data_IF_379901906643
#
_entry.id   IF_379901906643
#
_cell.length_a   1.000
_cell.length_b   1.000
_cell.length_c   1.000
_cell.angle_alpha   90.00
_cell.angle_beta   90.00
_cell.angle_gamma   90.00
#
_symmetry.space_group_name_H-M   'P 1'
#
loop_
_entity.id
_entity.type
_entity.pdbx_description
1 polymer ?
#
# COMPACT_ATOMS: atom_id res chain seq x y z
N UNK A 1 -26.48 -39.07 -5.08
CA UNK A 1 -25.45 -39.31 -4.88
C UNK A 1 -23.83 -38.38 -5.70
N UNK A 2 -24.18 -37.22 -5.28
CA UNK A 2 -23.26 -35.89 -5.65
C UNK A 2 -21.92 -36.10 -5.06
N UNK A 3 -21.06 -35.88 -5.79
CA UNK A 3 -19.79 -36.03 -5.21
C UNK A 3 -19.05 -35.14 -4.99
N UNK A 4 -18.64 -34.48 -3.94
CA UNK A 4 -17.98 -32.96 -3.74
C UNK A 4 -16.77 -33.09 -4.15
N UNK A 5 -16.38 -33.02 -5.39
CA UNK A 5 -15.10 -31.93 -5.86
C UNK A 5 -14.41 -31.10 -5.38
N UNK A 6 -13.53 -31.42 -3.80
CA UNK A 6 -12.90 -30.74 -3.38
C UNK A 6 -11.38 -30.11 -4.25
N UNK A 7 -12.08 -28.98 -5.07
CA UNK A 7 -10.88 -28.44 -5.25
C UNK A 7 -9.23 -28.05 -4.55
N UNK A 8 -8.39 -28.88 -4.51
CA UNK A 8 -7.11 -28.25 -3.79
C UNK A 8 -6.49 -27.68 -4.53
N UNK A 9 -6.53 -26.56 -4.31
CA UNK A 9 -5.57 -25.84 -4.62
C UNK A 9 -4.02 -26.05 -4.39
N UNK A 10 -3.15 -26.86 -5.14
CA UNK A 10 -1.62 -26.93 -5.13
C UNK A 10 -0.95 -26.05 -5.18
N UNK A 11 -0.76 -25.29 -4.23
CA UNK A 11 0.43 -24.26 -4.19
C UNK A 11 2.17 -25.37 -4.34
N UNK A 12 2.28 -24.94 -6.15
CA UNK A 12 3.28 -25.37 -6.42
C UNK A 12 4.26 -24.69 -5.42
N UNK A 13 5.45 -25.36 -4.44
CA UNK A 13 6.37 -24.42 -4.04
C UNK A 13 7.54 -24.57 -4.62
N UNK A 14 7.40 -23.93 -6.09
CA UNK A 14 8.75 -23.39 -6.80
C UNK A 14 9.39 -22.29 -6.38
N UNK A 15 10.44 -23.07 -5.85
CA UNK A 15 11.40 -21.77 -5.84
C UNK A 15 11.62 -20.75 -4.91
N UNK A 16 11.88 -21.69 -4.15
CA UNK A 16 12.55 -20.82 -2.59
C UNK A 16 13.93 -20.88 -3.23
N UNK A 17 14.33 -18.98 -3.68
CA UNK A 17 15.07 -18.60 -4.56
C UNK A 17 16.07 -18.98 -3.50
N UNK A 18 17.35 -19.06 -4.14
CA UNK A 18 18.88 -19.97 -3.56
C UNK A 18 19.21 -18.61 -2.89
N UNK A 19 19.16 -18.50 -1.47
CA UNK A 19 19.92 -17.31 -0.51
C UNK A 19 21.17 -17.07 -1.52
N UNK A 20 21.15 -15.93 -2.19
CA UNK A 20 22.97 -15.52 -2.54
C UNK A 20 23.72 -15.23 -0.80
N UNK A 21 24.79 -16.01 -1.64
CA UNK A 21 25.73 -16.17 -0.32
C UNK A 21 26.18 -14.53 -0.24
N UNK A 22 26.23 -14.16 0.97
CA UNK A 22 26.83 -13.45 2.47
C UNK A 22 27.22 -12.49 1.78
N UNK A 23 26.57 -11.24 2.37
CA UNK A 23 26.78 -9.80 2.25
C UNK A 23 27.93 -9.44 3.44
N UNK A 24 28.71 -10.00 4.24
CA UNK A 24 29.48 -10.22 5.46
C UNK A 24 28.31 -9.75 6.57
N UNK A 25 26.98 -9.73 6.37
CA UNK A 25 26.77 -9.12 7.62
C UNK A 25 26.44 -10.38 8.88
N UNK A 26 26.00 -11.61 7.70
CA UNK A 26 25.31 -12.73 8.90
C UNK A 26 27.19 -12.37 10.06
N UNK A 27 27.88 -11.77 9.62
CA UNK A 27 28.97 -12.49 11.23
C UNK A 27 28.82 -11.26 12.17
N UNK A 28 27.95 -10.16 12.04
CA UNK A 28 27.45 -9.58 13.02
C UNK A 28 26.11 -10.22 13.83
N UNK A 29 26.07 -10.14 15.26
CA UNK A 29 24.90 -10.43 16.19
C UNK A 29 23.78 -9.30 15.10
N UNK A 30 22.73 -10.30 14.70
CA UNK A 30 21.82 -8.96 15.10
C UNK A 30 21.15 -8.55 15.18
N UNK A 31 20.91 -7.26 15.20
CA UNK A 31 20.56 -5.65 15.86
C UNK A 31 21.98 -5.19 16.79
N UNK A 32 23.31 -5.65 16.87
CA UNK A 32 24.29 -4.75 16.96
C UNK A 32 24.45 -3.66 16.03
N UNK A 33 25.11 -3.16 16.73
CA UNK A 33 26.05 -1.36 15.89
C UNK A 33 26.35 -2.12 14.69
N UNK A 34 27.12 -2.95 15.15
CA UNK A 34 27.95 -3.32 13.58
C UNK A 34 26.57 -4.08 12.32
N UNK A 35 25.52 -4.44 13.40
CA UNK A 35 24.70 -5.30 11.77
C UNK A 35 24.05 -4.05 11.71
N UNK A 36 23.74 -3.18 12.27
CA UNK A 36 22.71 -2.13 11.97
C UNK A 36 23.47 -1.60 10.74
N UNK A 37 24.76 -0.66 11.43
CA UNK A 37 25.70 -0.22 9.65
C UNK A 37 26.32 -0.99 8.94
N UNK A 38 25.92 -2.29 8.91
CA UNK A 38 26.55 -2.83 7.85
C UNK A 38 24.87 -3.48 6.78
N UNK A 39 23.78 -3.05 7.22
CA UNK A 39 22.71 -3.21 6.37
C UNK A 39 22.59 -2.27 5.34
N UNK A 40 22.01 -2.57 4.13
CA UNK A 40 22.43 -1.74 3.02
C UNK A 40 20.47 -2.00 2.54
N UNK A 41 20.24 -0.63 2.05
CA UNK A 41 18.45 -0.54 1.09
C UNK A 41 18.23 -2.09 -0.28
N UNK A 42 18.62 -3.10 0.25
CA UNK A 42 18.02 -3.92 -0.71
C UNK A 42 17.12 -5.23 -0.33
N UNK A 43 16.95 -5.79 -1.43
CA UNK A 43 15.53 -6.64 -0.93
C UNK A 43 15.96 -7.79 0.40
N UNK A 44 17.15 -8.50 -0.33
CA UNK A 44 18.00 -9.27 0.72
C UNK A 44 17.65 -8.65 2.14
N UNK A 45 18.48 -7.64 2.94
CA UNK A 45 18.35 -7.11 4.12
C UNK A 45 16.95 -6.41 4.35
N UNK A 46 15.98 -6.16 3.62
CA UNK A 46 14.69 -6.06 4.23
C UNK A 46 13.76 -7.23 4.23
N UNK A 47 13.89 -8.74 3.91
CA UNK A 47 13.65 -9.73 4.06
C UNK A 47 14.27 -10.01 5.62
N UNK A 48 15.52 -9.86 5.97
CA UNK A 48 16.24 -10.14 7.39
C UNK A 48 15.46 -9.18 8.23
N UNK A 49 15.58 -7.64 8.07
CA UNK A 49 14.48 -7.07 8.98
C UNK A 49 13.29 -7.30 9.22
N UNK A 50 12.72 -7.83 8.26
CA UNK A 50 11.46 -8.62 8.80
C UNK A 50 11.25 -9.63 9.88
N UNK A 51 12.22 -10.36 9.60
CA UNK A 51 12.28 -11.50 11.05
C UNK A 51 13.22 -11.43 11.89
N UNK A 52 13.31 -10.53 11.56
CA UNK A 52 14.17 -10.08 13.03
C UNK A 52 13.23 -9.64 14.19
N UNK A 53 13.85 -10.19 15.31
CA UNK A 53 12.79 -10.30 16.54
C UNK A 53 13.55 -8.44 17.09
N UNK A 54 13.08 -7.24 17.02
CA UNK A 54 12.90 -6.40 17.78
C UNK A 54 13.24 -6.12 19.49
N UNK A 55 12.78 -7.30 20.30
CA UNK A 55 12.24 -7.17 21.47
C UNK A 55 13.65 -7.34 21.86
N UNK A 56 14.60 -8.08 20.96
CA UNK A 56 16.21 -8.07 21.49
C UNK A 56 16.84 -7.00 21.75
N UNK A 57 16.80 -5.89 21.34
CA UNK A 57 17.20 -4.46 21.26
C UNK A 57 17.45 -3.62 22.36
N UNK A 58 18.54 -2.74 22.44
CA UNK A 58 18.43 -2.12 23.33
C UNK A 58 17.55 -0.73 22.81
N UNK A 59 17.27 0.54 23.52
CA UNK A 59 16.33 1.98 23.20
C UNK A 59 17.32 2.31 22.16
N UNK A 60 18.72 2.34 22.32
CA UNK A 60 19.46 3.15 21.47
C UNK A 60 19.61 2.47 20.02
N UNK A 61 19.85 0.93 19.63
CA UNK A 61 19.93 0.68 19.08
C UNK A 61 18.68 0.73 18.35
N UNK A 62 17.65 0.25 18.42
CA UNK A 62 16.11 0.61 18.26
C UNK A 62 15.92 2.14 17.67
N UNK A 63 16.49 2.77 18.20
CA UNK A 63 16.66 3.72 17.61
C UNK A 63 17.16 4.82 16.69
N UNK A 64 18.61 4.02 16.51
CA UNK A 64 19.69 4.33 15.35
C UNK A 64 18.77 2.93 14.37
N UNK A 65 18.29 2.13 14.71
CA UNK A 65 17.54 0.85 13.38
C UNK A 65 16.54 1.93 12.78
N UNK A 66 15.52 2.62 13.40
CA UNK A 66 14.49 3.26 13.11
C UNK A 66 14.75 4.10 12.01
N UNK A 67 15.88 5.36 12.94
CA UNK A 67 15.81 5.95 12.01
C UNK A 67 16.91 6.28 10.23
N UNK A 68 17.52 4.94 10.36
CA UNK A 68 17.97 3.79 9.18
C UNK A 68 16.76 3.62 8.19
N UNK A 69 15.78 2.90 8.90
CA UNK A 69 14.70 2.20 8.09
C UNK A 69 14.01 3.59 7.83
N UNK A 70 13.63 4.61 8.65
CA UNK A 70 12.63 5.27 8.22
C UNK A 70 13.30 6.35 6.97
N UNK A 71 14.03 6.48 7.05
CA UNK A 71 15.50 7.04 5.71
C UNK A 71 15.01 6.43 4.64
N UNK A 72 15.01 5.05 4.54
CA UNK A 72 14.80 4.15 3.31
C UNK A 72 13.70 4.52 2.57
N UNK A 73 12.40 4.24 3.80
CA UNK A 73 11.03 4.23 3.20
C UNK A 73 10.91 5.56 2.62
N UNK A 74 11.52 6.39 3.02
CA UNK A 74 11.31 7.91 2.32
C UNK A 74 12.06 7.88 0.92
N UNK A 75 13.03 7.76 0.93
CA UNK A 75 13.62 7.42 -0.19
C UNK A 75 13.06 6.96 -1.58
N UNK A 76 12.30 5.58 -0.48
CA UNK A 76 11.29 4.36 -1.63
C UNK A 76 10.21 5.45 -2.01
N UNK A 77 9.75 6.07 -1.33
CA UNK A 77 8.45 6.85 -1.07
C UNK A 77 8.84 7.69 -2.37
N UNK A 78 10.17 8.80 -2.18
CA UNK A 78 10.01 9.85 -3.55
C UNK A 78 10.38 9.19 -4.40
N UNK A 79 11.28 7.71 -4.47
CA UNK A 79 11.52 7.42 -5.87
C UNK A 79 10.50 6.76 -6.39
N UNK A 80 9.79 6.46 -6.14
CA UNK A 80 8.03 5.76 -6.03
C UNK A 80 7.27 6.75 -6.94
N UNK A 81 7.38 7.81 -5.81
CA UNK A 81 5.57 9.19 -6.54
C UNK A 81 6.33 10.45 -6.93
N UNK A 82 7.71 10.39 -6.84
CA UNK A 82 8.06 11.49 -7.69
C UNK A 82 8.89 11.25 -8.59
N UNK A 83 10.13 10.87 -8.68
CA UNK A 83 11.35 9.90 -9.75
C UNK A 83 10.51 9.08 -10.62
N UNK A 84 9.39 8.76 -10.56
CA UNK A 84 8.64 7.27 -11.29
C UNK A 84 9.63 6.43 -11.17
N UNK A 85 10.75 5.99 -10.58
CA UNK A 85 11.81 5.16 -10.63
C UNK A 85 11.65 4.17 -9.40
N UNK A 86 10.99 3.36 -9.21
CA UNK A 86 11.13 2.76 -8.16
C UNK A 86 12.52 1.51 -7.74
N UNK A 87 12.97 2.02 -6.77
CA UNK A 87 14.09 1.42 -6.71
C UNK A 87 14.46 -0.10 -5.69
N UNK A 88 13.42 0.05 -4.81
CA UNK A 88 12.82 -1.08 -4.24
C UNK A 88 11.57 -2.17 -4.34
N UNK A 89 11.37 -3.48 -4.23
CA UNK A 89 10.53 -4.07 -4.55
C UNK A 89 9.37 -3.69 -3.56
N UNK A 90 8.09 -3.76 -4.05
CA UNK A 90 7.18 -3.73 -3.25
C UNK A 90 6.49 -4.20 -2.06
N UNK A 91 7.28 -5.71 -2.05
CA UNK A 91 7.99 -6.67 -0.74
C UNK A 91 8.73 -6.07 0.13
N UNK A 92 9.62 -5.06 -0.59
CA UNK A 92 11.37 -4.73 0.47
C UNK A 92 10.43 -3.74 1.20
N UNK A 93 9.62 -2.72 0.51
CA UNK A 93 9.32 -1.84 0.89
C UNK A 93 8.03 -2.24 2.63
N UNK A 94 7.44 -2.96 1.80
CA UNK A 94 6.64 -3.42 3.14
C UNK A 94 7.14 -4.38 4.31
N UNK A 95 8.40 -4.90 3.95
CA UNK A 95 9.42 -5.18 4.86
C UNK A 95 9.65 -4.90 6.03
N UNK A 96 10.37 -2.52 5.07
CA UNK A 96 10.77 -2.12 5.46
C UNK A 96 9.41 -1.17 6.83
N UNK A 97 8.38 -0.98 5.96
CA UNK A 97 6.96 -0.47 6.77
C UNK A 97 6.59 -1.21 8.28
N UNK A 98 6.49 -2.68 8.10
CA UNK A 98 6.20 -3.56 8.99
C UNK A 98 7.64 -3.55 9.94
N UNK A 99 8.81 -3.61 9.31
CA UNK A 99 10.13 -3.48 10.65
C UNK A 99 9.88 -2.17 11.82
N UNK A 100 9.80 -0.67 11.02
CA UNK A 100 9.29 0.36 11.46
C UNK A 100 7.71 -0.01 12.76
N UNK A 101 6.84 0.03 12.44
CA UNK A 101 5.63 -0.76 13.04
C UNK A 101 6.16 -1.56 14.47
N UNK A 102 6.72 -2.64 14.10
CA UNK A 102 7.32 -3.47 15.31
C UNK A 102 8.23 -2.80 16.11
N UNK A 103 9.23 -1.67 15.47
CA UNK A 103 9.87 -0.83 16.26
C UNK A 103 9.06 -0.02 17.67
N UNK A 104 8.18 0.39 16.40
CA UNK A 104 7.48 1.74 17.10
C UNK A 104 6.18 0.78 18.27
N UNK A 105 6.00 -0.49 18.04
CA UNK A 105 5.25 -1.08 19.03
C UNK A 105 5.89 -1.74 20.49
N UNK A 106 7.44 -1.70 20.22
CA UNK A 106 8.32 -2.35 21.21
C UNK A 106 8.86 -1.03 21.72
N UNK A 107 8.98 -0.08 21.23
CA UNK A 107 9.55 1.24 21.88
C UNK A 107 8.53 2.48 21.45
N UNK A 108 7.70 2.91 22.16
CA UNK A 108 6.72 3.94 22.19
C UNK A 108 7.02 5.56 22.12
N UNK A 109 8.37 5.35 22.58
CA UNK A 109 9.27 6.59 22.38
C UNK A 109 9.48 6.86 20.56
N UNK A 110 9.79 5.82 20.02
CA UNK A 110 9.57 6.40 18.67
C UNK A 110 8.77 6.53 17.36
N UNK A 111 7.47 6.13 18.18
CA UNK A 111 6.15 6.60 17.65
C UNK A 111 5.99 8.12 17.80
N UNK A 112 6.04 8.76 16.69
CA UNK A 112 5.66 10.35 16.47
C UNK A 112 5.43 10.40 15.20
N UNK A 113 4.14 11.68 15.46
CA UNK A 113 3.33 12.19 13.96
C UNK A 113 4.59 12.26 12.85
N UNK A 114 6.03 12.20 12.68
CA UNK A 114 6.46 12.53 11.65
C UNK A 114 7.14 10.82 11.14
N UNK A 115 6.73 9.55 11.75
CA UNK A 115 7.14 8.32 11.40
C UNK A 115 6.54 8.37 10.02
N UNK A 116 7.16 7.91 8.98
CA UNK A 116 6.46 7.19 8.06
C UNK A 116 5.30 6.35 7.96
N UNK A 117 5.32 5.19 9.16
CA UNK A 117 4.14 4.83 9.53
C UNK A 117 2.88 5.41 9.54
N UNK A 118 2.70 7.12 10.20
CA UNK A 118 2.02 7.68 9.98
C UNK A 118 1.13 8.81 9.16
N UNK A 119 2.38 7.92 7.75
CA UNK A 119 2.24 8.94 6.36
C UNK A 119 1.47 8.49 5.29
N UNK A 120 0.46 8.07 5.16
CA UNK A 120 -0.04 7.20 3.97
C UNK A 120 0.23 8.07 2.61
N UNK A 121 1.06 7.41 1.70
CA UNK A 121 1.71 7.94 0.25
C UNK A 121 1.57 8.98 0.24
N UNK A 122 2.50 9.73 -0.42
CA UNK A 122 2.88 10.60 -1.07
C UNK A 122 2.13 12.18 -1.10
N UNK A 123 2.63 13.29 -0.16
CA UNK A 123 2.26 14.51 -0.63
C UNK A 123 3.69 15.64 -1.16
N UNK A 124 3.91 15.04 -2.80
CA UNK A 124 4.61 15.61 -3.28
C UNK A 124 4.54 16.19 -4.43
N UNK A 125 3.33 16.80 -5.05
CA UNK A 125 3.03 17.63 -5.95
C UNK A 125 2.63 18.81 -5.74
N UNK A 126 3.42 19.44 -5.94
CA UNK A 126 3.21 21.30 -5.85
C UNK A 126 2.35 21.54 -7.20
N UNK A 127 1.36 20.81 -8.11
CA UNK A 127 0.64 21.53 -8.63
C UNK A 127 -0.68 21.27 -8.75
N UNK A 128 -1.20 20.49 -7.83
CA UNK A 128 -2.41 20.20 -7.27
C UNK A 128 -2.95 20.54 -5.76
N UNK A 129 -4.02 21.35 -5.65
CA UNK A 129 -4.44 22.15 -4.57
C UNK A 129 -4.79 20.55 -3.91
N UNK A 130 -4.43 20.92 -2.09
CA UNK A 130 -4.96 20.03 -1.33
C UNK A 130 -6.61 20.57 -0.79
N UNK A 131 -7.02 19.32 -0.54
CA UNK A 131 -8.09 19.54 -0.07
C UNK A 131 -8.65 18.65 1.02
N UNK A 132 -9.21 18.79 1.88
CA UNK A 132 -9.78 18.16 3.11
C UNK A 132 -10.68 17.27 2.68
N UNK A 133 -10.89 15.53 3.28
CA UNK A 133 -11.67 14.71 2.90
C UNK A 133 -13.13 15.15 3.45
N UNK A 134 -14.16 15.00 3.27
CA UNK A 134 -15.23 15.05 4.01
C UNK A 134 -15.56 14.28 5.12
N UNK A 135 -15.09 12.66 5.05
CA UNK A 135 -14.65 11.89 5.75
C UNK A 135 -13.68 10.91 5.45
N UNK A 136 -12.67 10.89 6.14
CA UNK A 136 -11.31 10.27 6.73
C UNK A 136 -11.48 9.47 5.48
N UNK A 137 -10.59 8.85 4.38
CA UNK A 137 -9.94 7.49 4.03
C UNK A 137 -9.08 6.70 4.88
N UNK A 138 -9.30 5.81 4.55
CA UNK A 138 -8.76 4.39 5.02
C UNK A 138 -7.65 3.67 4.43
N UNK A 139 -6.94 3.13 5.29
CA UNK A 139 -5.88 1.72 4.36
C UNK A 139 -6.89 0.78 5.04
N UNK A 140 -6.20 -0.36 3.86
CA UNK A 140 -6.70 -1.85 4.22
C UNK A 140 -5.21 -2.57 5.02
N UNK A 141 -5.51 -3.45 6.14
CA UNK A 141 -4.32 -4.18 7.14
C UNK A 141 -4.23 -4.90 6.11
N UNK A 142 -3.01 -6.00 5.92
CA UNK A 142 -2.43 -7.04 4.98
C UNK A 142 -2.07 -7.64 6.03
N UNK A 143 -2.45 -9.52 5.58
CA UNK A 143 -1.73 -10.47 6.00
C UNK A 143 -0.85 -10.94 5.50
N UNK A 144 0.20 -11.97 5.64
CA UNK A 144 0.66 -12.02 4.93
C UNK A 144 1.23 -13.80 5.08
N UNK A 145 0.53 -14.27 6.50
CA UNK A 145 0.52 -15.75 6.76
C UNK A 145 -1.14 -16.11 6.75
N UNK A 146 -1.26 -17.61 6.64
CA UNK A 146 -3.25 -18.21 6.97
C UNK A 146 -3.17 -18.12 8.50
N UNK A 147 -1.63 -17.77 8.97
CA UNK A 147 -1.85 -17.85 10.85
C UNK A 147 -2.50 -16.37 10.84
N UNK A 148 -2.02 -15.22 10.16
CA UNK A 148 -2.22 -14.02 10.32
C UNK A 148 -3.75 -13.93 9.82
N UNK A 149 -4.32 -14.36 8.71
CA UNK A 149 -5.76 -14.76 8.34
C UNK A 149 -6.46 -14.88 9.41
N UNK A 150 -5.90 -16.12 10.33
CA UNK A 150 -6.85 -17.06 11.14
C UNK A 150 -7.45 -15.91 12.13
N UNK A 151 -5.76 -15.43 13.01
CA UNK A 151 -6.19 -14.51 13.67
C UNK A 151 -7.22 -13.19 13.60
N UNK A 152 -6.47 -12.33 12.31
CA UNK A 152 -7.51 -11.42 11.97
C UNK A 152 -9.43 -12.00 11.88
N UNK A 153 -9.35 -12.97 11.22
CA UNK A 153 -10.63 -13.80 11.28
C UNK A 153 -11.43 -14.27 12.78
N UNK A 154 -10.41 -14.78 13.43
CA UNK A 154 -10.87 -14.31 15.22
C UNK A 154 -11.37 -13.16 16.08
N UNK A 155 -10.31 -12.56 15.28
CA UNK A 155 -10.53 -11.09 15.65
C UNK A 155 -11.70 -10.06 15.25
N UNK A 156 -12.55 -10.52 14.36
CA UNK A 156 -13.62 -10.35 13.61
C UNK A 156 -15.02 -10.92 14.52
N UNK A 157 -14.20 -12.51 14.66
CA UNK A 157 -15.34 -12.92 15.40
C UNK A 157 -15.99 -12.54 16.70
N UNK A 158 -14.83 -12.22 17.03
CA UNK A 158 -15.33 -11.19 18.83
C UNK A 158 -15.55 -9.95 18.98
N UNK A 159 -14.96 -8.97 18.04
CA UNK A 159 -15.05 -7.84 17.88
C UNK A 159 -17.09 -7.41 16.96
N UNK A 160 -17.37 -8.38 16.90
CA UNK A 160 -18.92 -8.52 16.37
C UNK A 160 -19.65 -9.41 17.40
N UNK A 161 -19.24 -10.10 18.63
CA UNK A 161 -19.68 -11.11 19.55
C UNK A 161 -20.59 -12.17 18.40
N UNK A 162 -19.84 -12.59 17.45
CA UNK A 162 -20.52 -13.51 16.81
C UNK A 162 -20.57 -14.98 16.96
N UNK A 163 -21.67 -15.68 17.55
CA UNK A 163 -21.84 -16.90 17.81
C UNK A 163 -21.21 -17.98 17.52
N UNK A 164 -19.85 -18.48 17.84
CA UNK A 164 -18.88 -19.62 17.41
C UNK A 164 -19.90 -21.10 17.28
N UNK A 165 -20.51 -20.91 17.23
CA UNK A 165 -21.63 -22.10 16.54
C UNK A 165 -22.08 -21.79 15.14
N UNK A 166 -21.32 -20.49 14.37
CA UNK A 166 -22.19 -20.06 13.14
C UNK A 166 -21.26 -19.95 12.54
N UNK A 167 -20.50 -20.17 10.88
CA UNK A 167 -19.62 -19.55 10.28
C UNK A 167 -20.09 -18.15 9.96
N UNK A 168 -18.92 -17.35 10.26
CA UNK A 168 -19.11 -15.82 9.40
C UNK A 168 -19.60 -16.00 8.10
N UNK A 169 -19.87 -16.01 7.42
CA UNK A 169 -19.31 -15.46 5.94
C UNK A 169 -18.96 -14.21 5.58
N UNK A 170 -17.60 -14.95 4.83
CA UNK A 170 -17.09 -13.66 4.40
C UNK A 170 -16.86 -13.72 2.47
N UNK A 171 -16.97 -12.53 2.09
CA UNK A 171 -16.50 -12.63 0.58
C UNK A 171 -15.46 -12.10 0.49
N UNK A 172 -14.59 -12.61 -0.54
CA UNK A 172 -13.35 -12.72 -0.96
C UNK A 172 -13.27 -11.94 -2.42
N UNK A 173 -12.76 -10.68 -3.11
CA UNK A 173 -12.55 -10.23 -3.91
C UNK A 173 -10.84 -9.79 -3.96
N UNK A 174 -10.48 -9.74 -5.69
CA UNK A 174 -9.51 -8.73 -5.92
C UNK A 174 -9.41 -7.66 -5.47
N UNK A 175 -8.53 -7.39 -5.14
CA UNK A 175 -8.02 -6.17 -4.52
C UNK A 175 -6.81 -5.47 -5.44
N UNK A 176 -7.57 -4.55 -6.03
CA UNK A 176 -7.21 -3.92 -7.79
C UNK A 176 -5.66 -3.03 -7.36
N UNK A 177 -5.01 -3.08 -7.67
CA UNK A 177 -3.76 -2.23 -7.36
C UNK A 177 -3.76 -1.06 -8.54
N UNK A 178 -3.95 0.18 -8.43
CA UNK A 178 -4.17 1.25 -8.82
C UNK A 178 -4.30 2.51 -7.79
N UNK A 179 -4.23 3.80 -8.57
CA UNK A 179 -4.95 4.91 -7.18
C UNK A 179 -6.18 5.11 -7.03
N UNK A 180 -6.35 5.18 -5.28
CA UNK A 180 -7.33 5.37 -4.55
C UNK A 180 -7.96 6.62 -4.91
N UNK A 181 -9.32 6.88 -5.15
CA UNK A 181 -9.87 7.85 -5.54
C UNK A 181 -11.60 8.41 -4.90
N UNK A 182 -11.21 9.40 -4.12
CA UNK A 182 -12.62 10.11 -3.49
C UNK A 182 -13.08 10.88 -4.42
N UNK A 183 -14.51 10.44 -5.23
CA UNK A 183 -15.13 11.41 -6.15
C UNK A 183 -16.38 11.95 -4.90
N UNK A 184 -16.55 13.34 -5.29
CA UNK A 184 -17.63 13.95 -4.27
C UNK A 184 -18.74 14.90 -5.17
N UNK A 185 -19.80 13.80 -4.83
CA UNK A 185 -20.60 14.37 -5.85
C UNK A 185 -21.59 15.61 -5.33
N UNK A 186 -22.41 16.35 -5.28
CA UNK A 186 -23.27 17.21 -4.54
C UNK A 186 -24.64 17.36 -5.68
N UNK A 187 -25.81 17.09 -5.30
CA UNK A 187 -27.25 17.35 -5.78
C UNK A 187 -27.32 16.18 -7.33
N UNK A 188 -25.86 15.25 -7.35
CA UNK A 188 -25.90 14.46 -8.46
C UNK A 188 -24.88 14.83 -9.57
N UNK A 189 -24.24 16.18 -9.11
CA UNK A 189 -23.23 16.50 -9.79
C UNK A 189 -21.72 16.49 -9.58
N UNK A 190 -20.87 15.85 -10.34
CA UNK A 190 -19.41 15.60 -10.29
C UNK A 190 -18.62 17.17 -9.60
N UNK A 191 -19.06 17.48 -8.15
CA UNK A 191 -17.76 18.54 -7.52
C UNK A 191 -16.56 18.28 -7.71
N UNK A 192 -16.00 17.28 -7.13
CA UNK A 192 -14.62 17.20 -6.70
C UNK A 192 -14.49 15.76 -6.89
N UNK A 193 -12.67 15.64 -7.54
CA UNK A 193 -12.09 14.38 -7.84
C UNK A 193 -10.99 13.94 -6.43
N UNK A 194 -10.65 13.55 -6.01
CA UNK A 194 -9.25 13.41 -5.37
C UNK A 194 -8.89 12.40 -4.53
N UNK A 195 -7.51 12.19 -4.78
CA UNK A 195 -6.75 11.30 -4.48
C UNK A 195 -6.58 11.16 -3.02
N UNK A 196 -6.09 9.82 -2.31
CA UNK A 196 -5.72 9.44 -1.05
C UNK A 196 -5.28 10.35 0.06
N UNK A 197 -4.36 11.23 -0.71
CA UNK A 197 -3.49 11.16 0.29
C UNK A 197 -2.61 10.88 1.69
N UNK A 198 -2.65 11.62 2.62
CA UNK A 198 -2.57 11.04 4.13
C UNK A 198 -4.05 10.56 4.35
N UNK A 199 -4.87 10.35 4.03
CA UNK A 199 -6.47 9.86 3.99
C UNK A 199 -7.44 10.89 4.95
N UNK A 200 -6.44 11.72 5.52
CA UNK A 200 -6.96 13.37 6.14
C UNK A 200 -7.20 14.50 4.48
N UNK A 201 -6.63 14.63 3.99
CA UNK A 201 -6.16 15.52 3.01
C UNK A 201 -5.70 14.81 1.42
N UNK A 202 -5.93 14.93 0.72
CA UNK A 202 -6.01 14.35 -0.84
C UNK A 202 -5.73 15.82 -2.23
N UNK A 203 -5.30 15.61 -3.07
CA UNK A 203 -4.91 16.77 -3.72
C UNK A 203 -6.04 16.48 -4.78
N UNK A 204 -7.01 17.91 -5.18
CA UNK A 204 -7.63 17.94 -6.12
C UNK A 204 -7.67 17.57 -8.01
N UNK A 205 -7.89 16.59 -7.90
CA UNK A 205 -7.79 15.72 -9.17
C UNK A 205 -8.79 16.10 -10.56
N UNK A 206 -10.16 16.92 -9.98
CA UNK A 206 -10.90 16.73 -10.65
C UNK A 206 -10.90 17.08 -12.22
N UNK A 207 -10.21 18.10 -12.49
CA UNK A 207 -9.76 17.76 -13.82
C UNK A 207 -9.47 16.50 -14.95
N UNK A 208 -8.59 15.73 -14.07
CA UNK A 208 -8.37 14.35 -14.60
C UNK A 208 -9.25 13.40 -14.65
N UNK A 209 -10.04 13.87 -13.39
CA UNK A 209 -11.05 12.30 -12.94
C UNK A 209 -12.23 12.96 -14.30
N UNK A 210 -12.80 13.79 -14.76
CA UNK A 210 -13.05 14.16 -16.02
C UNK A 210 -13.04 13.50 -16.88
N UNK A 211 -11.52 13.14 -17.48
CA UNK A 211 -11.18 12.59 -18.40
C UNK A 211 -11.37 11.34 -18.68
N UNK A 212 -11.92 10.67 -17.29
CA UNK A 212 -11.83 9.37 -17.49
C UNK A 212 -13.33 8.95 -17.60
N UNK A 213 -13.56 8.42 -19.12
CA UNK A 213 -15.13 8.50 -19.29
C UNK A 213 -16.57 7.43 -18.92
N UNK A 214 -15.77 6.16 -18.04
CA UNK A 214 -16.20 5.56 -16.78
C UNK A 214 -16.93 6.22 -16.02
N UNK A 215 -16.55 7.48 -15.44
CA UNK A 215 -16.71 7.74 -14.15
C UNK A 215 -17.92 9.20 -14.78
N UNK A 216 -19.12 8.78 -14.29
CA UNK A 216 -20.27 9.98 -14.86
C UNK A 216 -19.91 11.56 -14.30
N UNK A 217 -20.72 12.31 -14.92
CA UNK A 217 -20.23 14.03 -14.62
C UNK A 217 -21.56 14.07 -13.86
N UNK A 218 -22.82 13.26 -14.23
CA UNK A 218 -24.03 13.53 -13.19
C UNK A 218 -24.77 11.97 -12.88
N UNK A 219 -25.16 11.81 -11.50
CA UNK A 219 -25.70 10.95 -11.16
C UNK A 219 -26.85 10.74 -12.21
N UNK A 220 -27.21 9.73 -12.71
CA UNK A 220 -28.48 9.28 -12.76
C UNK A 220 -30.18 9.34 -12.38
N UNK A 221 -30.92 9.07 -12.53
CA UNK A 221 -31.87 8.53 -11.92
C UNK A 221 -33.25 9.72 -11.29
N UNK A 222 -34.49 9.05 -11.01
CA UNK A 222 -35.09 10.29 -10.80
C UNK A 222 -34.38 10.90 -9.56
N UNK A 223 -34.71 12.70 -9.77
CA UNK A 223 -34.70 13.50 -8.56
C UNK A 223 -34.51 13.30 -7.22
N UNK A 224 -35.48 13.14 -6.87
CA UNK A 224 -36.34 12.19 -5.69
C UNK A 224 -34.85 11.05 -5.47
N UNK A 225 -34.59 10.28 -5.94
CA UNK A 225 -33.56 9.12 -5.32
C UNK A 225 -31.63 9.70 -5.61
N UNK A 226 -31.67 10.68 -6.06
CA UNK A 226 -30.31 11.57 -6.12
C UNK A 226 -29.71 12.31 -5.00
N UNK A 227 -28.62 11.97 -3.74
CA UNK A 227 -28.57 12.22 -2.93
C UNK A 227 -28.37 13.85 -2.51
N UNK A 228 -28.32 14.79 -2.31
CA UNK A 228 -27.81 15.90 -2.04
C UNK A 228 -26.60 15.87 -2.09
N UNK A 229 -25.83 15.24 -1.13
CA UNK A 229 -24.30 14.75 -0.80
C UNK A 229 -23.74 13.24 -0.97
N UNK A 230 -23.11 12.86 -1.92
CA UNK A 230 -22.72 11.72 -1.52
C UNK A 230 -20.74 11.68 -2.22
N UNK A 231 -20.15 11.06 -1.15
CA UNK A 231 -18.88 10.26 -1.20
C UNK A 231 -18.89 9.03 -1.91
N UNK A 232 -18.30 8.76 -3.49
CA UNK A 232 -17.91 7.35 -4.02
C UNK A 232 -16.19 7.20 -4.21
N UNK A 233 -16.33 6.18 -3.10
CA UNK A 233 -14.41 5.61 -3.47
C UNK A 233 -14.22 4.86 -4.00
N UNK A 234 -13.23 4.23 -4.60
CA UNK A 234 -12.85 3.68 -5.76
C UNK A 234 -11.32 3.72 -6.04
N UNK A 235 -11.26 2.81 -7.04
CA UNK A 235 -9.36 2.82 -7.48
C UNK A 235 -9.13 3.27 -8.74
N UNK A 236 -8.56 4.05 -9.13
CA UNK A 236 -8.09 4.17 -11.35
C UNK A 236 -7.34 2.99 -11.14
N UNK A 237 -7.30 2.15 -11.84
CA UNK A 237 -6.17 1.22 -12.43
C UNK A 237 -6.07 1.54 -14.13
N UNK A 238 -5.46 1.10 -14.84
CA UNK A 238 -4.66 0.98 -15.93
C UNK A 238 -4.76 -0.88 -16.50
N UNK A 239 -5.27 -1.05 -17.21
CA UNK A 239 -5.35 -2.57 -17.96
C UNK A 239 -3.74 -3.39 -18.12
N UNK A 240 -3.52 -4.30 -18.08
CA UNK A 240 -2.21 -4.66 -18.95
C UNK A 240 -2.19 -4.10 -20.46
N UNK A 241 -3.23 -4.54 -21.07
CA UNK A 241 -2.86 -4.17 -22.56
C UNK A 241 -2.64 -2.68 -22.87
N UNK A 242 -3.47 -2.15 -22.09
CA UNK A 242 -3.33 -0.45 -22.33
C UNK A 242 -2.26 0.19 -21.65
N UNK A 243 -1.44 -0.31 -20.63
CA UNK A 243 -0.02 -0.49 -20.22
C UNK A 243 0.98 -0.79 -21.15
N UNK A 244 0.99 -1.79 -21.60
CA UNK A 244 1.70 -2.08 -23.01
C UNK A 244 1.87 -1.42 -24.20
N UNK A 245 0.60 -0.74 -24.47
CA UNK A 245 0.44 -0.02 -25.21
C UNK A 245 1.03 1.32 -25.30
N UNK A 246 0.70 2.10 -24.31
CA UNK A 246 1.28 3.29 -23.73
C UNK A 246 2.43 3.19 -23.53
N UNK A 247 3.51 2.25 -23.07
CA UNK A 247 4.68 2.05 -22.98
C UNK A 247 5.50 1.93 -24.31
N UNK A 248 4.77 1.44 -25.38
CA UNK A 248 5.71 0.98 -26.73
C UNK A 248 5.76 2.29 -27.08
N UNK A 249 4.50 3.50 -26.79
CA UNK A 249 4.55 4.50 -27.39
C UNK A 249 5.33 5.51 -26.91
N UNK A 250 5.42 5.71 -25.20
CA UNK A 250 6.46 6.24 -24.92
C UNK A 250 7.80 6.15 -25.65
N UNK A 251 8.25 4.74 -25.71
CA UNK A 251 9.79 4.18 -26.42
C UNK A 251 9.99 4.49 -27.50
N UNK A 252 9.05 5.08 -28.55
CA UNK A 252 8.73 5.35 -29.88
C UNK A 252 8.78 6.89 -30.30
N UNK A 253 8.54 7.42 -29.23
CA UNK A 253 8.65 8.91 -28.53
C UNK A 253 10.10 9.53 -27.62
N UNK A 254 10.92 7.76 -27.69
CA UNK A 254 12.39 8.52 -27.37
C UNK A 254 11.99 8.86 -25.53
N UNK A 255 10.68 8.58 -24.81
CA UNK A 255 10.48 8.67 -23.73
C UNK A 255 10.60 7.64 -22.72
N UNK A 256 10.67 7.51 -21.19
CA UNK A 256 10.92 6.49 -20.43
C UNK A 256 10.18 5.72 -20.35
N UNK A 257 9.70 4.24 -20.64
CA UNK A 257 8.52 3.85 -20.20
C UNK A 257 8.27 3.86 -18.61
N UNK A 258 7.16 3.79 -18.61
CA UNK A 258 6.20 3.28 -16.89
C UNK A 258 6.61 2.53 -16.30
N UNK A 259 7.28 2.37 -15.31
CA UNK A 259 7.25 0.92 -14.27
C UNK A 259 6.38 0.02 -14.30
N UNK A 260 5.44 0.41 -14.11
CA UNK A 260 4.10 0.20 -13.62
C UNK A 260 2.76 0.23 -13.98
N UNK A 261 1.93 -0.53 -13.80
CA UNK A 261 0.71 0.04 -14.18
C UNK A 261 -0.09 1.30 -13.46
N UNK A 262 -0.12 1.06 -12.14
CA UNK A 262 -0.23 2.46 -11.16
C UNK A 262 0.19 3.24 -11.55
N UNK A 263 1.71 3.67 -11.66
CA UNK A 263 2.71 4.69 -12.12
C UNK A 263 2.19 5.19 -13.45
N UNK A 264 1.61 4.34 -14.42
CA UNK A 264 0.96 4.67 -15.72
C UNK A 264 -0.28 5.64 -15.37
N UNK A 265 -1.46 4.90 -14.62
CA UNK A 265 -2.39 5.33 -13.72
C UNK A 265 -2.40 6.79 -13.84
N UNK A 266 -1.16 7.02 -12.55
CA UNK A 266 -1.05 8.19 -11.82
C UNK A 266 -0.70 9.45 -13.08
N UNK A 267 0.21 9.40 -13.75
CA UNK A 267 0.93 10.07 -14.68
C UNK A 267 0.56 10.34 -16.27
N UNK A 268 -0.53 9.71 -16.28
CA UNK A 268 -0.97 9.95 -18.16
C UNK A 268 -2.34 10.93 -17.81
#
# INVERSE_FOLDING_TARGET
>A
MSTNEQLAWDFDDGDVAEVRPDTGIARFAPGSEQWIAALQPTDDDAIRLDRFDVNTMTAEAAARLWARVAAWVESDQIAYYIDDSPVSSDAAYDARMRCLERLEAAFPSLDNPQSPTHRVGGSFSNDFASVRHPSRMMSLDDVFSIEELKDWYDSVIRDLDWPESKPLPMSCEVKIDGLALNLIYRNGVLEQGLTRGDGVTGEDITLNVRTIGSIPANLGGPKEDVPDFVEIRGEVFMRWDDFHTLNNEQEDAGRAPFANPRNAAAGS
#
